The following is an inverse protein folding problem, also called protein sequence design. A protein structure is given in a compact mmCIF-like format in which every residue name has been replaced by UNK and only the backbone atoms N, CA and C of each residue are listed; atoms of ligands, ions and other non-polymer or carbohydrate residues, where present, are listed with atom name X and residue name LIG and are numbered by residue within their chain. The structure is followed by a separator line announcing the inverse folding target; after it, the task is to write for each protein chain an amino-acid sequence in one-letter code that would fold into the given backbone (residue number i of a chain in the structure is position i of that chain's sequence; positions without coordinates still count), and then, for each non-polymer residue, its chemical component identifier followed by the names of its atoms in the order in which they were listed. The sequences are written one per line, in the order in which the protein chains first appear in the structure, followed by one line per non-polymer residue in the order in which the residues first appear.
data_IF_950126153409
#
_entry.id   IF_950126153409
#
_cell.length_a   1.000
_cell.length_b   1.000
_cell.length_c   1.000
_cell.angle_alpha   90.00
_cell.angle_beta   90.00
_cell.angle_gamma   90.00
#
_symmetry.space_group_name_H-M   'P 1'
#
loop_
_entity.id
_entity.type
_entity.pdbx_description
1 polymer ?
#
# COMPACT_ATOMS: atom_id res chain seq x y z
N UNK A 1 -0.82 -8.11 31.12
CA UNK A 1 -1.66 -7.72 29.90
C UNK A 1 -1.47 -7.46 28.52
N UNK A 2 -2.12 -8.57 27.78
CA UNK A 2 -2.10 -8.88 26.17
C UNK A 2 -3.14 -7.72 25.52
N UNK A 3 -2.49 -6.57 24.93
CA UNK A 3 -2.74 -5.80 24.31
C UNK A 3 -2.50 -5.93 22.69
N UNK A 4 -3.64 -5.54 21.80
CA UNK A 4 -3.81 -5.76 20.25
C UNK A 4 -3.79 -4.02 19.81
N UNK A 5 -2.42 -4.00 19.05
CA UNK A 5 -2.52 -2.71 18.27
C UNK A 5 -2.93 -2.79 16.62
N UNK A 6 -4.45 -2.32 16.61
CA UNK A 6 -4.51 -2.80 15.13
C UNK A 6 -5.22 -1.56 14.27
N UNK A 7 -4.18 -1.16 13.90
CA UNK A 7 -4.33 0.56 13.11
C UNK A 7 -4.52 0.84 12.14
N UNK A 8 -5.00 1.29 10.86
CA UNK A 8 -4.79 1.86 9.81
C UNK A 8 -4.20 3.07 10.18
N UNK A 9 -3.92 3.49 8.62
CA UNK A 9 -2.70 5.02 8.74
C UNK A 9 -3.61 6.14 8.93
N UNK A 10 -2.61 6.95 9.39
CA UNK A 10 -2.76 8.37 9.52
C UNK A 10 -2.60 8.98 8.82
N UNK A 11 -3.43 9.41 7.88
CA UNK A 11 -3.40 10.14 6.33
C UNK A 11 -2.88 11.31 6.13
N UNK A 12 -1.22 11.07 5.13
CA UNK A 12 -0.33 12.38 5.31
C UNK A 12 0.48 12.58 6.80
N UNK A 13 0.11 11.50 7.71
CA UNK A 13 1.37 11.99 9.06
C UNK A 13 1.83 10.47 9.02
N UNK A 14 1.18 9.47 9.68
CA UNK A 14 1.89 8.10 10.04
C UNK A 14 1.24 6.70 9.14
N UNK A 15 2.15 6.05 9.00
CA UNK A 15 1.75 4.65 8.45
C UNK A 15 0.96 3.84 9.94
N UNK A 16 0.33 3.08 9.30
CA UNK A 16 -0.05 2.11 10.47
C UNK A 16 1.04 1.35 11.70
N UNK A 17 1.96 1.15 10.72
CA UNK A 17 3.05 0.41 11.33
C UNK A 17 3.73 1.56 12.80
N UNK A 18 3.93 2.84 11.82
CA UNK A 18 5.00 3.85 12.88
C UNK A 18 3.60 4.10 13.85
N UNK A 19 2.50 4.47 13.61
CA UNK A 19 1.36 4.41 14.92
C UNK A 19 1.33 3.86 15.94
N UNK A 20 1.34 2.32 15.50
CA UNK A 20 1.79 1.06 16.45
C UNK A 20 2.51 0.65 16.96
N UNK A 21 3.96 1.58 16.60
CA UNK A 21 5.18 1.20 16.93
C UNK A 21 5.11 2.29 18.43
N UNK A 22 4.65 3.91 17.68
CA UNK A 22 5.10 4.48 18.86
C UNK A 22 4.04 4.41 20.13
N UNK A 23 2.74 3.44 19.88
CA UNK A 23 1.60 3.51 21.00
C UNK A 23 2.78 2.04 21.76
N UNK A 24 3.10 1.35 20.85
CA UNK A 24 3.93 -0.11 21.76
C UNK A 24 5.25 0.49 22.59
N UNK A 25 6.13 1.38 22.52
CA UNK A 25 7.25 2.27 23.06
C UNK A 25 6.32 2.93 24.20
N UNK A 26 5.27 3.55 23.86
CA UNK A 26 4.62 4.29 25.26
C UNK A 26 3.79 3.24 26.33
N UNK A 27 3.58 2.43 25.80
CA UNK A 27 2.81 1.34 26.65
C UNK A 27 4.13 0.43 27.57
N UNK A 28 5.15 0.58 26.76
CA UNK A 28 6.68 -0.22 27.63
C UNK A 28 6.32 -1.78 27.46
N UNK A 29 7.55 -2.50 28.35
CA UNK A 29 8.12 -3.35 28.74
C UNK A 29 6.76 -4.38 29.40
N UNK A 30 5.79 -3.22 30.29
CA UNK A 30 4.93 -4.12 31.45
C UNK A 30 3.98 -4.68 30.68
N UNK A 31 3.65 -4.86 29.26
CA UNK A 31 2.88 -5.34 28.76
C UNK A 31 2.83 -6.20 27.52
N UNK A 32 2.42 -7.34 27.11
CA UNK A 32 2.43 -8.03 25.56
C UNK A 32 1.84 -7.32 24.74
N UNK A 33 2.41 -6.49 23.99
CA UNK A 33 2.26 -5.87 22.73
C UNK A 33 2.08 -6.51 21.52
N UNK A 34 1.02 -6.68 20.54
CA UNK A 34 0.81 -7.26 19.39
C UNK A 34 0.38 -6.35 18.32
N UNK A 35 1.02 -5.83 17.00
CA UNK A 35 1.09 -5.02 16.66
C UNK A 35 0.27 -6.03 15.13
N UNK A 36 -0.86 -5.46 14.56
CA UNK A 36 -1.74 -6.20 13.51
C UNK A 36 -2.06 -4.91 12.70
N UNK A 37 -1.49 -4.69 11.44
CA UNK A 37 -1.74 -3.37 11.06
C UNK A 37 -2.75 -3.68 10.15
N UNK A 38 -3.55 -2.82 10.07
CA UNK A 38 -5.05 -3.03 9.12
C UNK A 38 -5.05 -1.61 7.92
N UNK A 39 -5.43 -1.95 6.90
CA UNK A 39 -5.78 -1.58 5.60
C UNK A 39 -6.84 -1.47 5.01
N UNK A 40 -7.84 0.03 4.55
CA UNK A 40 -8.49 -0.13 3.79
C UNK A 40 -8.97 -0.18 2.34
N UNK A 41 -7.84 -0.45 1.86
CA UNK A 41 -7.83 -0.94 0.30
C UNK A 41 -6.99 0.17 -0.40
N UNK A 42 -6.54 1.65 0.52
CA UNK A 42 -5.58 2.62 -0.23
C UNK A 42 -4.88 2.78 0.05
N UNK A 43 -4.12 3.77 0.74
CA UNK A 43 -2.77 3.85 0.93
C UNK A 43 -1.87 3.14 1.64
N UNK A 44 -1.05 2.54 1.83
CA UNK A 44 -0.51 2.01 3.46
C UNK A 44 -0.98 0.21 3.33
N UNK A 45 -2.19 -0.25 2.02
CA UNK A 45 -2.54 -1.56 2.03
C UNK A 45 -1.47 -2.50 1.50
N UNK A 46 -0.51 -2.32 1.02
CA UNK A 46 0.27 -2.90 0.77
C UNK A 46 1.05 -3.04 1.51
N UNK A 47 2.11 -2.21 2.29
CA UNK A 47 2.24 -2.36 3.58
C UNK A 47 2.15 -3.15 4.26
N UNK A 48 1.16 -3.10 4.92
CA UNK A 48 0.22 -4.09 6.06
C UNK A 48 -0.21 -5.27 5.40
N UNK A 49 -0.45 -5.38 4.13
CA UNK A 49 -0.35 -6.57 3.70
C UNK A 49 0.86 -7.52 3.50
N UNK A 50 2.27 -7.13 2.86
CA UNK A 50 3.56 -7.07 2.81
C UNK A 50 3.79 -8.47 4.44
N UNK A 51 3.57 -7.21 5.27
CA UNK A 51 3.58 -7.59 7.02
C UNK A 51 3.20 -8.73 7.04
N UNK A 52 1.94 -8.45 6.80
CA UNK A 52 0.94 -10.62 7.44
C UNK A 52 1.48 -11.53 6.44
N UNK A 53 1.57 -11.20 5.20
CA UNK A 53 1.93 -12.47 4.53
C UNK A 53 3.00 -12.51 4.27
N UNK A 54 3.82 -11.95 4.66
CA UNK A 54 5.23 -12.03 4.53
C UNK A 54 5.79 -11.84 3.14
N UNK A 55 5.44 -11.09 2.59
CA UNK A 55 5.27 -10.55 1.23
C UNK A 55 6.69 -9.70 0.73
N UNK A 56 7.61 -10.29 -0.41
CA UNK A 56 8.50 -9.34 -0.70
C UNK A 56 8.19 -7.96 -1.38
N UNK A 57 8.43 -7.13 -1.06
CA UNK A 57 8.43 -5.92 -1.94
C UNK A 57 9.01 -5.68 -2.83
N UNK A 58 8.56 -5.00 -4.21
CA UNK A 58 9.06 -4.78 -5.56
C UNK A 58 8.87 -3.43 -5.65
N UNK A 59 9.65 -2.28 -6.27
CA UNK A 59 9.21 -0.87 -7.00
C UNK A 59 9.53 -1.01 -7.87
N UNK A 60 8.86 -0.36 -8.86
CA UNK A 60 8.71 -0.05 -10.37
C UNK A 60 8.14 1.38 -10.69
N UNK A 61 9.31 1.70 -12.09
CA UNK A 61 8.47 3.06 -12.45
C UNK A 61 7.72 2.97 -13.63
N UNK A 62 6.36 3.54 -13.68
CA UNK A 62 5.14 3.61 -14.19
C UNK A 62 4.62 4.88 -14.81
N UNK A 63 3.30 4.61 -15.50
CA UNK A 63 2.78 5.60 -15.84
C UNK A 63 1.60 6.14 -14.48
N UNK A 64 2.21 7.35 -14.24
CA UNK A 64 0.98 8.41 -13.34
C UNK A 64 -0.49 8.69 -13.85
N UNK A 65 -0.87 9.62 -12.94
CA UNK A 65 -2.89 9.62 -13.48
C UNK A 65 -2.67 10.55 -14.77
N UNK A 66 -1.16 11.38 -14.80
CA UNK A 66 -2.13 12.48 -15.86
C UNK A 66 -0.35 11.97 -17.28
N UNK A 67 -0.05 10.86 -17.15
CA UNK A 67 1.03 10.54 -17.83
C UNK A 67 2.22 10.69 -17.65
N UNK A 68 2.33 11.19 -16.29
CA UNK A 68 4.06 11.38 -15.48
C UNK A 68 4.51 10.11 -15.08
N UNK A 69 5.73 9.97 -15.10
CA UNK A 69 6.63 8.81 -14.59
C UNK A 69 6.54 8.95 -12.95
N UNK A 70 5.95 8.05 -12.47
CA UNK A 70 5.87 7.71 -11.00
C UNK A 70 6.18 6.31 -10.63
N UNK A 71 6.61 6.57 -9.32
CA UNK A 71 7.42 4.69 -8.64
C UNK A 71 5.99 4.20 -8.15
N UNK A 72 5.93 2.82 -8.09
CA UNK A 72 4.96 2.80 -7.45
C UNK A 72 5.66 1.00 -7.18
N UNK A 73 4.65 0.36 -6.30
CA UNK A 73 5.32 -0.12 -5.27
C UNK A 73 4.14 -1.66 -4.93
N UNK A 74 4.91 -3.13 -4.75
CA UNK A 74 3.32 -3.81 -4.94
C UNK A 74 4.36 -4.93 -4.20
N UNK A 75 3.59 -5.98 -3.48
CA UNK A 75 3.80 -7.06 -2.94
C UNK A 75 3.66 -8.29 -3.53
N UNK A 76 4.54 -9.05 -3.36
CA UNK A 76 4.71 -10.16 -3.88
C UNK A 76 5.16 -11.63 -2.93
N UNK A 77 4.09 -12.82 -2.50
CA UNK A 77 4.15 -13.53 -1.83
C UNK A 77 4.95 -14.94 -2.21
N UNK A 78 5.10 -15.58 -1.37
CA UNK A 78 6.04 -17.10 -2.21
C UNK A 78 4.84 -17.93 -2.59
N UNK A 79 3.15 -17.84 -2.57
CA UNK A 79 2.56 -17.92 -3.56
C UNK A 79 1.92 -18.00 -5.03
N UNK A 80 2.53 -16.58 -5.43
CA UNK A 80 2.85 -16.27 -6.88
C UNK A 80 1.54 -14.97 -6.63
N UNK A 81 1.29 -14.57 -4.98
CA UNK A 81 0.29 -13.51 -5.04
C UNK A 81 0.50 -12.53 -5.20
N UNK A 82 -0.01 -11.32 -5.80
CA UNK A 82 0.66 -9.82 -5.89
C UNK A 82 -0.32 -9.11 -5.07
N UNK A 83 0.49 -8.38 -4.44
CA UNK A 83 -0.26 -7.36 -3.54
C UNK A 83 -0.55 -5.92 -3.95
N UNK A 84 -1.33 -5.29 -4.50
CA UNK A 84 -1.24 -3.78 -5.30
C UNK A 84 -2.01 -2.95 -4.53
N UNK A 85 -1.94 -1.66 -4.87
CA UNK A 85 -2.62 -0.83 -4.16
C UNK A 85 -2.83 0.33 -5.53
N UNK A 86 -3.76 0.46 -5.91
CA UNK A 86 -4.49 1.61 -7.15
C UNK A 86 -3.75 3.19 -6.96
N UNK A 87 -3.61 3.23 -5.84
CA UNK A 87 -3.22 4.77 -5.64
C UNK A 87 -1.77 4.89 -5.48
N UNK A 88 -0.69 3.61 -5.73
CA UNK A 88 0.90 4.17 -5.98
C UNK A 88 0.67 4.46 -7.22
N UNK A 89 -0.26 4.24 -8.74
CA UNK A 89 -0.15 4.56 -9.29
C UNK A 89 -0.88 5.59 -10.36
N UNK A 90 -2.08 5.87 -9.50
CA UNK A 90 -3.29 6.40 -9.94
C UNK A 90 -3.65 7.37 -8.43
N UNK A 91 -3.25 7.28 -7.79
CA UNK A 91 -3.70 7.95 -6.41
C UNK A 91 -4.29 9.32 -6.39
N UNK A 92 -4.61 10.00 -5.71
CA UNK A 92 -5.46 11.13 -5.87
C UNK A 92 -3.92 12.40 -5.17
N UNK A 93 -3.34 11.15 -4.42
CA UNK A 93 -2.27 11.54 -3.42
C UNK A 93 -1.05 12.34 -4.48
N UNK A 94 -1.07 11.73 -5.84
CA UNK A 94 0.11 11.91 -6.52
C UNK A 94 -0.11 13.30 -7.38
N UNK A 95 -1.63 14.01 -7.17
CA UNK A 95 -1.76 15.05 -7.91
C UNK A 95 -2.19 16.24 -7.06
N UNK A 96 -1.72 17.44 -7.18
CA UNK A 96 -2.04 19.02 -6.68
C UNK A 96 -3.63 19.11 -6.82
N UNK A 97 -4.39 19.35 -6.06
CA UNK A 97 -5.47 19.96 -5.57
C UNK A 97 -6.22 20.27 -7.06
N UNK A 98 -5.78 21.31 -7.29
CA UNK A 98 -5.70 22.51 -8.20
C UNK A 98 -5.88 21.54 -9.77
N UNK A 99 -5.10 20.72 -10.12
CA UNK A 99 -4.74 19.70 -11.23
C UNK A 99 -6.03 18.69 -11.20
N UNK A 100 -6.39 18.20 -10.30
CA UNK A 100 -7.53 16.96 -10.58
C UNK A 100 -8.52 17.58 -11.68
N UNK A 101 -8.45 16.30 -12.47
CA UNK A 101 -9.08 16.31 -13.69
C UNK A 101 -10.00 14.64 -13.89
N UNK A 102 -10.78 14.22 -13.43
CA UNK A 102 -10.88 12.83 -13.67
C UNK A 102 -11.75 12.80 -15.27
N UNK A 103 -11.59 13.50 -15.94
CA UNK A 103 -11.64 13.20 -17.48
C UNK A 103 -10.53 12.97 -18.15
N UNK A 104 -9.38 13.40 -17.39
CA UNK A 104 -7.85 13.07 -18.26
C UNK A 104 -7.02 12.20 -17.24
N UNK A 105 -7.41 11.84 -16.28
CA UNK A 105 -6.74 10.96 -15.20
C UNK A 105 -6.96 9.49 -15.85
N UNK A 106 -5.93 8.74 -15.64
CA UNK A 106 -5.50 7.21 -16.32
C UNK A 106 -5.20 6.34 -15.30
N UNK A 107 -5.42 5.29 -15.14
CA UNK A 107 -4.81 4.02 -14.36
C UNK A 107 -3.96 3.09 -15.03
N UNK A 108 -3.72 3.71 -16.34
CA UNK A 108 -2.53 2.65 -17.03
C UNK A 108 -1.55 1.95 -16.63
N UNK A 109 -0.88 2.74 -15.25
CA UNK A 109 0.07 2.40 -14.56
C UNK A 109 -0.01 1.25 -13.49
N UNK A 110 -1.55 1.12 -13.09
CA UNK A 110 -1.85 0.20 -12.53
C UNK A 110 -1.82 -0.81 -13.47
N UNK A 111 -2.32 -1.39 -14.63
CA UNK A 111 -2.07 -2.25 -15.71
C UNK A 111 -0.83 -2.82 -15.96
N UNK A 112 0.44 -1.34 -15.72
CA UNK A 112 2.02 -1.66 -15.86
C UNK A 112 2.28 -2.53 -14.36
N UNK A 113 2.12 -2.27 -13.50
CA UNK A 113 2.24 -3.41 -12.31
C UNK A 113 1.72 -4.50 -12.51
N UNK A 114 0.14 -4.52 -12.77
CA UNK A 114 -0.19 -5.72 -13.07
C UNK A 114 0.62 -6.45 -14.00
N UNK A 115 1.04 -6.17 -14.80
CA UNK A 115 2.26 -6.83 -16.02
C UNK A 115 3.52 -7.07 -15.77
N UNK A 116 3.98 -6.40 -14.83
CA UNK A 116 5.20 -6.47 -14.03
C UNK A 116 4.98 -7.89 -13.06
N UNK A 117 3.92 -7.36 -12.44
CA UNK A 117 4.06 -8.57 -11.39
C UNK A 117 3.58 -10.36 -11.66
N UNK A 118 2.76 -9.84 -12.96
CA UNK A 118 2.33 -11.70 -13.88
C UNK A 118 3.86 -11.78 -14.63
N UNK A 119 4.44 -11.15 -15.21
CA UNK A 119 5.86 -11.18 -16.19
C UNK A 119 7.15 -11.69 -14.81
N UNK A 120 6.30 -11.77 -13.86
CA UNK A 120 7.33 -12.14 -12.37
C UNK A 120 6.55 -13.19 -11.62
N UNK A 121 5.99 -14.10 -12.21
CA UNK A 121 5.19 -15.14 -12.12
C UNK A 121 3.90 -14.76 -10.99
N UNK A 122 3.20 -13.89 -10.58
CA UNK A 122 1.97 -14.03 -9.70
C UNK A 122 1.32 -14.18 -10.64
N UNK A 123 -0.12 -14.80 -9.83
CA UNK A 123 -1.24 -15.28 -10.81
C UNK A 123 -2.59 -15.21 -9.76
N UNK A 124 -2.19 -15.05 -9.09
CA UNK A 124 -3.35 -14.12 -7.69
C UNK A 124 -2.85 -13.19 -7.79
N UNK A 125 -4.20 -11.90 -8.12
CA UNK A 125 -4.05 -10.23 -7.60
C UNK A 125 -4.95 -9.93 -6.40
N UNK A 126 -4.30 -9.53 -5.27
CA UNK A 126 -4.93 -8.48 -3.94
C UNK A 126 -4.93 -7.20 -4.77
N UNK A 127 -6.13 -6.88 -4.98
CA UNK A 127 -5.97 -5.05 -5.76
C UNK A 127 -6.91 -4.31 -4.81
N UNK A 128 -6.18 -3.29 -4.04
CA UNK A 128 -6.78 -2.32 -2.90
C UNK A 128 -6.90 -1.38 -4.08
N UNK A 129 -8.68 -0.86 -3.98
CA UNK A 129 -8.72 0.54 -4.98
C UNK A 129 -9.27 1.76 -4.61
N UNK A 130 -8.94 1.92 -2.80
CA UNK A 130 -8.88 3.33 -2.07
C UNK A 130 -8.33 4.21 -2.68
N UNK A 131 -8.32 5.45 -2.66
CA UNK A 131 -7.26 6.28 -2.64
C UNK A 131 -7.13 6.65 -4.13
N UNK A 132 -7.86 5.90 -5.22
CA UNK A 132 -7.86 6.37 -7.01
C UNK A 132 -8.62 7.59 -7.15
#
# INVERSE_FOLDING_TARGET
MKIVCALDSFKGSLTSLQAANAIKEGIGEKHEVIIKPLADGGEGTVDALCECMHAKKRTISVTGPFLEEVNATYGMTENNTAIIEMCSAAGITLVQKEQLDPYRATTFGVGEIIQDAFNHGCRKFLIGIGGS
#
